data_IF_919542407434
#
_entry.id   IF_919542407434
#
_cell.length_a   1.000
_cell.length_b   1.000
_cell.length_c   1.000
_cell.angle_alpha   90.00
_cell.angle_beta   90.00
_cell.angle_gamma   90.00
#
_symmetry.space_group_name_H-M   'P 1'
#
loop_
_entity.id
_entity.type
_entity.pdbx_description
1 polymer ?
#
# COMPACT_ATOMS: atom_id res chain seq x y z
N UNK A 1 -26.90 24.14 13.76
CA UNK A 1 -26.15 24.37 14.91
C UNK A 1 -24.99 25.49 14.82
N UNK A 2 -25.02 26.40 15.25
CA UNK A 2 -23.95 27.30 15.23
C UNK A 2 -22.84 27.14 16.10
N UNK A 3 -21.49 27.14 15.22
CA UNK A 3 -20.51 26.75 16.33
C UNK A 3 -19.83 27.86 16.20
N UNK A 4 -19.43 27.89 17.67
CA UNK A 4 -18.92 29.35 17.75
C UNK A 4 -17.58 29.29 17.56
N UNK A 5 -16.84 30.46 17.31
CA UNK A 5 -15.29 30.36 17.03
C UNK A 5 -14.42 29.98 17.92
N UNK A 6 -14.53 29.99 18.76
CA UNK A 6 -13.62 29.70 19.54
C UNK A 6 -13.49 28.22 19.62
N UNK A 7 -14.39 27.70 19.32
CA UNK A 7 -14.54 26.02 19.36
C UNK A 7 -13.84 25.58 18.26
N UNK A 8 -14.43 26.34 16.97
CA UNK A 8 -13.09 26.67 15.68
C UNK A 8 -11.79 26.05 15.71
N UNK A 9 -11.32 27.34 16.56
CA UNK A 9 -9.56 27.36 16.93
C UNK A 9 -9.10 25.72 17.43
N UNK A 10 -9.77 25.98 18.54
CA UNK A 10 -9.49 24.73 19.46
C UNK A 10 -9.53 23.34 18.62
N UNK A 11 -10.38 23.06 17.67
CA UNK A 11 -10.60 21.80 16.93
C UNK A 11 -9.81 21.99 16.09
N UNK A 12 -9.02 23.54 15.55
CA UNK A 12 -7.92 23.17 15.10
C UNK A 12 -6.84 22.76 15.17
N UNK A 13 -6.34 23.77 16.37
CA UNK A 13 -5.14 23.57 17.24
C UNK A 13 -4.93 21.54 17.78
N UNK A 14 -6.02 21.03 17.83
CA UNK A 14 -6.41 19.48 18.41
C UNK A 14 -5.81 18.87 16.86
N UNK A 15 -6.60 19.38 15.49
CA UNK A 15 -6.27 19.08 14.61
C UNK A 15 -4.69 18.80 14.03
N UNK A 16 -3.98 20.03 14.32
CA UNK A 16 -2.61 20.34 13.52
C UNK A 16 -1.61 19.55 14.95
N UNK A 17 -1.83 19.19 16.46
CA UNK A 17 -1.29 18.61 16.91
C UNK A 17 -1.24 17.21 16.56
N UNK A 18 -2.62 16.55 16.47
CA UNK A 18 -2.39 15.16 16.13
C UNK A 18 -1.92 14.63 14.79
N UNK A 19 -1.87 16.14 12.87
CA UNK A 19 -1.27 15.56 12.19
C UNK A 19 -0.17 14.72 12.40
N UNK A 20 0.78 16.38 13.82
CA UNK A 20 2.43 15.35 13.43
C UNK A 20 2.49 14.06 14.09
N UNK A 21 1.40 14.07 15.44
CA UNK A 21 1.76 12.60 15.81
C UNK A 21 1.44 11.00 14.73
N UNK A 22 0.47 11.81 14.15
CA UNK A 22 0.26 10.47 13.00
C UNK A 22 1.25 10.40 11.71
N UNK A 23 1.63 11.90 11.53
CA UNK A 23 3.23 11.57 10.63
C UNK A 23 3.87 10.94 11.08
N UNK A 24 4.42 10.96 12.37
CA UNK A 24 5.66 10.23 13.05
C UNK A 24 4.93 8.61 12.94
N UNK A 25 3.76 8.40 12.84
CA UNK A 25 3.36 6.79 13.70
C UNK A 25 3.57 6.35 11.67
N UNK A 26 3.54 6.93 10.83
CA UNK A 26 3.02 6.74 9.03
C UNK A 26 4.21 6.25 8.90
N UNK A 27 5.96 6.90 8.89
CA UNK A 27 6.86 7.11 8.92
C UNK A 27 7.34 6.06 9.81
N UNK A 28 6.89 5.81 11.08
CA UNK A 28 7.58 4.43 11.64
C UNK A 28 7.07 3.20 11.41
N UNK A 29 5.95 2.93 10.55
CA UNK A 29 5.01 2.13 9.58
C UNK A 29 6.28 1.65 8.86
N UNK A 30 6.23 2.50 8.04
CA UNK A 30 6.95 2.65 6.62
C UNK A 30 8.32 2.15 6.80
N UNK A 31 8.90 2.59 7.59
CA UNK A 31 10.23 2.42 8.10
C UNK A 31 10.27 0.76 8.29
N UNK A 32 9.13 0.00 9.63
CA UNK A 32 8.75 -0.76 10.09
C UNK A 32 8.73 -2.04 9.03
N UNK A 33 8.15 -1.77 7.85
CA UNK A 33 8.41 -2.79 6.94
C UNK A 33 9.45 -2.41 5.18
N UNK A 34 10.09 -1.59 5.85
CA UNK A 34 11.63 -1.41 5.38
C UNK A 34 11.30 -0.51 4.14
N UNK A 35 10.36 0.12 3.94
CA UNK A 35 9.79 0.93 2.47
C UNK A 35 10.04 2.47 3.18
N UNK A 36 10.32 3.24 2.13
CA UNK A 36 10.66 4.64 2.20
C UNK A 36 9.20 5.54 1.68
N UNK A 37 8.35 5.13 1.61
CA UNK A 37 7.34 5.63 0.93
C UNK A 37 6.32 4.64 1.62
N UNK A 38 5.32 5.80 2.33
CA UNK A 38 3.78 5.41 3.08
C UNK A 38 2.99 4.93 2.17
N UNK A 39 2.08 3.63 2.31
CA UNK A 39 0.85 3.56 1.78
C UNK A 39 -0.11 3.48 2.52
N UNK A 40 -1.52 2.83 2.13
CA UNK A 40 -2.74 3.00 2.51
C UNK A 40 -2.60 1.96 3.60
N UNK A 41 -1.88 0.85 3.94
CA UNK A 41 -1.65 -0.27 4.86
C UNK A 41 -1.28 0.40 5.80
N UNK A 42 -0.59 1.37 5.86
CA UNK A 42 0.48 2.43 7.03
C UNK A 42 -1.32 3.11 7.43
N UNK A 43 -1.82 3.62 6.74
CA UNK A 43 -2.80 4.66 7.15
C UNK A 43 -4.08 4.13 7.76
N UNK A 44 -4.14 2.82 7.40
CA UNK A 44 -5.02 2.18 8.16
C UNK A 44 -4.69 1.28 9.60
N UNK A 45 -3.27 1.10 8.92
CA UNK A 45 -2.82 0.05 10.64
C UNK A 45 -2.73 2.09 11.95
N UNK A 46 -2.50 3.08 11.54
CA UNK A 46 -2.54 4.10 12.38
C UNK A 46 -3.61 4.48 12.69
N UNK A 47 -5.01 4.31 12.04
CA UNK A 47 -6.35 4.37 12.62
C UNK A 47 -6.96 2.90 13.46
N UNK A 48 -6.23 1.86 13.24
CA UNK A 48 -6.48 0.62 14.12
C UNK A 48 -5.74 0.49 15.05
N UNK A 49 -4.92 1.57 15.34
CA UNK A 49 -3.97 1.64 16.58
C UNK A 49 -4.84 2.24 17.37
N UNK A 50 -5.54 3.43 17.17
CA UNK A 50 -6.57 4.25 18.12
C UNK A 50 -7.65 3.81 17.90
N UNK A 51 -8.22 1.81 17.89
CA UNK A 51 -9.04 1.37 18.62
C UNK A 51 -10.68 2.27 17.85
N UNK A 52 -10.33 2.60 16.21
CA UNK A 52 -11.39 2.74 16.29
C UNK A 52 -11.93 1.70 14.50
N UNK A 53 -12.34 0.37 15.08
CA UNK A 53 -12.43 -0.66 13.75
C UNK A 53 -13.81 0.42 12.72
N UNK A 54 -14.32 0.78 13.12
CA UNK A 54 -15.41 1.35 12.01
C UNK A 54 -14.89 2.25 10.74
N UNK A 55 -14.09 3.06 11.62
CA UNK A 55 -13.09 3.94 11.33
C UNK A 55 -12.24 3.25 10.40
N UNK A 56 -11.71 2.64 10.60
CA UNK A 56 -10.54 1.53 9.59
C UNK A 56 -11.40 1.07 8.32
N UNK A 57 -12.20 0.56 8.75
CA UNK A 57 -12.83 -0.43 7.89
C UNK A 57 -13.68 0.53 7.04
N UNK A 58 -14.08 1.95 6.66
CA UNK A 58 -14.54 3.03 5.84
C UNK A 58 -13.36 3.31 5.17
N UNK A 59 -12.24 3.69 5.87
CA UNK A 59 -11.02 3.97 5.30
C UNK A 59 -10.39 3.13 4.79
N UNK A 60 -10.34 1.71 4.85
CA UNK A 60 -10.23 0.34 3.43
C UNK A 60 -11.52 0.69 2.36
N UNK A 61 -12.33 0.97 2.24
CA UNK A 61 -13.47 1.09 1.91
C UNK A 61 -13.11 1.97 0.43
N UNK A 62 -12.93 3.22 1.43
CA UNK A 62 -12.22 4.50 0.19
C UNK A 62 -11.34 4.06 -0.41
N UNK A 63 -10.26 3.54 0.28
CA UNK A 63 -8.98 3.04 -0.38
C UNK A 63 -9.20 2.29 -1.74
N UNK A 64 -10.30 1.13 -1.16
CA UNK A 64 -10.77 0.33 -2.61
C UNK A 64 -11.73 1.06 -3.94
N UNK A 65 -12.24 2.18 -3.52
CA UNK A 65 -12.94 3.13 -4.35
C UNK A 65 -11.98 3.96 -5.06
N UNK A 66 -10.80 4.29 -4.75
CA UNK A 66 -9.72 5.23 -4.50
C UNK A 66 -8.97 4.29 -6.48
N UNK A 67 -8.63 3.05 -6.06
CA UNK A 67 -8.06 1.95 -6.52
C UNK A 67 -8.97 2.13 -8.04
N UNK A 68 -10.53 1.94 -7.65
CA UNK A 68 -11.37 1.61 -9.02
C UNK A 68 -11.66 2.93 -9.76
N UNK A 69 -10.73 4.18 -9.12
CA UNK A 69 -11.34 5.42 -9.95
C UNK A 69 -10.27 5.57 -10.54
N UNK A 70 -9.03 5.32 -10.36
CA UNK A 70 -7.60 5.32 -10.70
C UNK A 70 -7.67 5.30 -12.16
N UNK A 71 -7.32 5.78 -13.02
CA UNK A 71 -6.90 5.22 -14.80
C UNK A 71 -5.88 4.94 -14.96
N UNK A 72 -6.31 3.74 -15.45
CA UNK A 72 -5.79 2.52 -15.60
C UNK A 72 -4.61 2.65 -16.69
N UNK A 73 -3.49 2.93 -15.73
CA UNK A 73 -2.28 3.58 -15.90
C UNK A 73 -1.76 2.26 -17.31
N UNK A 74 -1.81 0.92 -17.21
CA UNK A 74 -1.92 -0.27 -17.48
C UNK A 74 -2.83 -0.64 -18.93
N UNK A 75 -2.53 0.72 -19.52
CA UNK A 75 -2.77 0.75 -21.23
C UNK A 75 -1.42 0.10 -22.14
N UNK A 76 -1.14 -1.41 -21.99
CA UNK A 76 -0.33 -2.08 -22.98
C UNK A 76 0.58 -2.09 -22.49
N UNK A 77 1.51 -3.01 -21.85
CA UNK A 77 2.66 -3.86 -22.19
C UNK A 77 2.48 -4.60 -23.16
N UNK A 78 2.36 -4.28 -24.62
CA UNK A 78 2.49 -5.59 -25.22
C UNK A 78 3.77 -6.64 -25.42
N UNK A 79 3.12 -7.61 -24.66
CA UNK A 79 3.90 -9.10 -24.92
C UNK A 79 4.09 -9.12 -26.60
N UNK A 80 5.28 -9.13 -26.74
CA UNK A 80 5.63 -9.42 -28.04
C UNK A 80 5.87 -11.12 -27.87
N UNK A 81 4.84 -11.60 -28.87
CA UNK A 81 5.00 -13.19 -28.95
C UNK A 81 6.10 -13.87 -29.51
N UNK A 82 7.22 -13.80 -28.35
CA UNK A 82 8.51 -15.10 -28.96
C UNK A 82 7.88 -15.77 -29.65
N UNK A 83 8.24 -16.25 -30.98
CA UNK A 83 7.97 -17.44 -31.60
C UNK A 83 8.76 -18.55 -31.66
N UNK A 84 7.26 -19.53 -31.72
CA UNK A 84 7.66 -21.27 -31.33
C UNK A 84 8.66 -21.51 -32.27
N UNK A 85 10.14 -22.10 -31.93
CA UNK A 85 10.18 -23.47 -33.35
C UNK A 85 10.54 -24.44 -31.78
N UNK A 86 9.99 -25.80 -32.55
CA UNK A 86 10.12 -27.03 -32.16
C UNK A 86 10.97 -27.67 -32.38
N UNK A 87 11.82 -28.92 -30.90
CA UNK A 87 11.83 -29.93 -31.74
C UNK A 87 12.83 -30.84 -30.98
N UNK A 88 12.23 -31.54 -29.69
CA UNK A 88 12.11 -32.89 -29.32
C UNK A 88 14.02 -33.24 -28.91
N UNK A 89 13.90 -33.84 -28.02
CA UNK A 89 14.51 -34.92 -27.81
C UNK A 89 15.87 -35.40 -27.90
N UNK A 90 16.96 -35.39 -26.95
CA UNK A 90 17.28 -36.94 -26.63
C UNK A 90 18.41 -37.16 -25.78
N UNK A 91 18.14 -37.61 -24.30
CA UNK A 91 19.09 -38.29 -23.99
C UNK A 91 20.89 -38.45 -23.83
N UNK A 92 21.51 -38.03 -22.94
CA UNK A 92 22.78 -38.77 -22.20
C UNK A 92 23.09 -38.71 -20.86
N UNK A 93 23.10 -39.88 -20.24
CA UNK A 93 23.93 -39.68 -19.17
C UNK A 93 25.23 -39.95 -19.17
N UNK A 94 26.31 -39.17 -18.23
CA UNK A 94 27.36 -39.35 -17.71
C UNK A 94 27.26 -39.87 -16.31
N UNK A 95 27.36 -40.92 -15.84
CA UNK A 95 27.81 -40.79 -14.91
C UNK A 95 29.46 -41.01 -14.88
N UNK A 96 30.52 -40.53 -13.83
CA UNK A 96 31.54 -40.60 -13.69
C UNK A 96 32.36 -40.51 -11.92
N UNK A 97 32.55 -41.97 -11.54
CA UNK A 97 33.41 -41.67 -10.80
C UNK A 97 34.54 -41.69 -10.10
N UNK A 98 34.88 -41.23 -9.38
CA UNK A 98 36.09 -41.80 -8.78
C UNK A 98 36.80 -40.66 -8.77
N UNK A 99 37.91 -40.48 -7.70
CA UNK A 99 38.58 -40.06 -7.23
C UNK A 99 38.61 -39.95 -5.31
#
# INVERSE_FOLDING_TARGET
>A
MKIVGPVVVCVLDLAFKYAENIAKDLELFAHHAGRKVVNMDDVVLSVFSARNDNLAASLRSLGNELKAKEPQSERKRKKVPAKKDDKASSSNAIHTTGL
#
